data_IF_076099044019
#
_entry.id   IF_076099044019
#
_cell.length_a   1.000
_cell.length_b   1.000
_cell.length_c   1.000
_cell.angle_alpha   90.00
_cell.angle_beta   90.00
_cell.angle_gamma   90.00
#
_symmetry.space_group_name_H-M   'P 1'
#
loop_
_entity.id
_entity.type
_entity.pdbx_description
1 polymer ?
#
# COMPACT_ATOMS: atom_id res chain seq x y z
N UNK A 1 -73.37 33.75 -2.87
CA UNK A 1 -72.63 34.00 -4.04
C UNK A 1 -71.57 33.84 -4.33
N UNK A 2 -71.74 32.71 -5.66
CA UNK A 2 -70.22 32.07 -5.73
C UNK A 2 -69.05 32.67 -6.40
N UNK A 3 -67.86 32.87 -6.03
CA UNK A 3 -67.04 32.51 -6.76
C UNK A 3 -65.60 31.63 -6.60
N UNK A 4 -65.12 30.71 -7.41
CA UNK A 4 -64.47 29.89 -7.51
C UNK A 4 -62.60 30.46 -8.07
N UNK A 5 -61.84 29.75 -7.43
CA UNK A 5 -60.45 29.08 -8.30
C UNK A 5 -59.55 30.32 -8.64
N UNK A 6 -58.40 29.44 -8.05
CA UNK A 6 -56.63 30.08 -8.53
C UNK A 6 -55.46 28.69 -7.70
N UNK A 7 -55.34 27.82 -8.70
CA UNK A 7 -54.44 26.70 -9.00
C UNK A 7 -53.50 27.03 -9.43
N UNK A 8 -51.96 27.40 -8.86
CA UNK A 8 -50.49 28.15 -8.98
C UNK A 8 -49.81 26.95 -9.52
N UNK A 9 -49.57 26.21 -10.98
CA UNK A 9 -48.93 25.58 -11.63
C UNK A 9 -47.47 25.59 -11.27
N UNK A 10 -46.98 24.69 -10.28
CA UNK A 10 -45.12 24.69 -9.89
C UNK A 10 -44.56 24.11 -10.97
N UNK A 11 -43.31 24.80 -12.26
CA UNK A 11 -42.88 24.82 -12.96
C UNK A 11 -41.89 23.26 -12.54
N UNK A 12 -41.90 22.23 -13.40
CA UNK A 12 -41.04 20.80 -13.30
C UNK A 12 -39.99 21.63 -13.45
N UNK A 13 -39.07 21.02 -12.42
CA UNK A 13 -37.49 20.79 -12.69
C UNK A 13 -37.35 20.25 -13.78
N UNK A 14 -36.63 21.19 -14.77
CA UNK A 14 -35.62 20.45 -16.09
C UNK A 14 -34.62 19.32 -15.00
N UNK A 15 -34.83 18.14 -15.43
CA UNK A 15 -34.28 17.31 -15.11
C UNK A 15 -32.49 17.52 -16.39
N UNK A 16 -31.73 18.06 -15.94
CA UNK A 16 -30.85 17.63 -17.06
C UNK A 16 -30.07 16.56 -17.24
N UNK A 17 -30.68 15.92 -18.46
CA UNK A 17 -30.03 14.75 -18.55
C UNK A 17 -28.68 14.39 -18.73
N UNK A 18 -27.67 13.75 -17.82
CA UNK A 18 -26.27 13.57 -17.96
C UNK A 18 -26.23 13.02 -19.19
N UNK A 19 -25.21 13.36 -19.72
CA UNK A 19 -25.08 13.03 -21.00
C UNK A 19 -24.24 11.74 -21.15
N UNK A 20 -25.52 10.33 -21.17
CA UNK A 20 -24.66 9.38 -20.88
C UNK A 20 -23.65 9.13 -22.23
N UNK A 21 -22.15 9.32 -21.36
CA UNK A 21 -20.58 9.22 -22.10
C UNK A 21 -20.72 8.01 -22.29
N UNK A 22 -20.82 7.79 -23.68
CA UNK A 22 -20.40 6.39 -24.38
C UNK A 22 -19.38 6.13 -23.98
N UNK A 23 -19.22 4.91 -22.64
CA UNK A 23 -17.86 4.55 -21.96
C UNK A 23 -17.32 3.38 -22.56
N UNK A 24 -16.69 3.88 -23.72
CA UNK A 24 -14.64 3.47 -23.83
C UNK A 24 -14.13 3.26 -23.08
N UNK A 25 -13.84 1.87 -22.63
CA UNK A 25 -12.79 1.40 -21.48
C UNK A 25 -11.48 2.52 -21.91
N UNK A 26 -10.88 3.13 -21.15
CA UNK A 26 -9.25 3.71 -20.86
C UNK A 26 -8.36 2.59 -21.35
N UNK A 27 -8.07 3.16 -22.25
CA UNK A 27 -6.68 1.90 -22.94
C UNK A 27 -5.71 1.69 -22.27
N UNK A 28 -5.24 0.48 -22.11
CA UNK A 28 -4.18 0.06 -21.86
C UNK A 28 -3.08 0.53 -21.78
N UNK A 29 -1.61 0.84 -20.98
CA UNK A 29 -0.32 1.27 -21.27
C UNK A 29 0.40 0.11 -20.89
N UNK A 30 1.75 0.25 -21.69
CA UNK A 30 3.03 -0.54 -21.25
C UNK A 30 3.82 0.16 -20.58
N UNK A 31 3.40 0.60 -19.23
CA UNK A 31 4.78 1.60 -18.53
C UNK A 31 4.54 1.22 -16.98
N UNK A 32 5.92 0.75 -17.14
CA UNK A 32 6.19 0.43 -15.91
C UNK A 32 6.75 1.76 -14.37
N UNK A 33 6.16 1.49 -13.02
CA UNK A 33 6.18 2.42 -12.72
C UNK A 33 8.04 2.65 -12.48
N UNK A 34 7.83 4.24 -12.17
CA UNK A 34 9.40 4.30 -11.74
C UNK A 34 10.14 3.86 -9.98
N UNK A 35 8.69 3.52 -9.59
CA UNK A 35 8.95 3.60 -7.87
C UNK A 35 7.35 2.96 -7.65
N UNK A 36 7.45 2.14 -6.79
CA UNK A 36 6.70 0.80 -6.36
C UNK A 36 5.64 2.15 -5.84
N UNK A 37 4.29 2.54 -6.10
CA UNK A 37 3.22 3.04 -5.39
C UNK A 37 3.20 4.50 -6.26
N UNK A 38 3.87 4.85 -7.10
CA UNK A 38 3.81 6.24 -7.94
C UNK A 38 2.45 6.30 -7.90
N UNK A 39 1.93 7.95 -7.78
CA UNK A 39 0.85 8.35 -8.07
C UNK A 39 -0.52 8.05 -7.31
N UNK A 40 -0.04 8.14 -5.72
CA UNK A 40 -1.34 7.88 -4.87
C UNK A 40 -2.56 8.79 -4.99
N UNK A 41 -3.77 9.10 -4.79
CA UNK A 41 -5.04 9.77 -4.66
C UNK A 41 -5.30 10.57 -3.52
N UNK A 42 -5.42 11.66 -3.61
CA UNK A 42 -5.27 12.89 -2.26
C UNK A 42 -6.56 13.32 -2.41
N UNK A 43 -7.38 13.97 -1.42
CA UNK A 43 -8.02 14.62 -1.52
C UNK A 43 -7.96 16.17 -1.84
N UNK A 44 -8.45 16.67 -2.79
CA UNK A 44 -9.17 18.16 -3.71
C UNK A 44 -8.92 19.47 -2.33
N UNK A 45 -8.12 20.36 -2.54
CA UNK A 45 -8.28 21.40 -1.33
C UNK A 45 -7.93 21.50 -0.35
N UNK A 46 -7.62 19.94 0.02
CA UNK A 46 -6.75 20.29 1.55
C UNK A 46 -5.36 20.68 1.23
N UNK A 47 -5.17 21.44 2.51
CA UNK A 47 -3.52 22.14 2.22
C UNK A 47 -2.51 20.88 2.41
N UNK A 48 -1.49 20.61 1.97
CA UNK A 48 -0.21 19.37 2.00
C UNK A 48 -0.31 19.45 3.52
N UNK A 49 -0.67 18.46 4.09
CA UNK A 49 -0.43 17.88 5.55
C UNK A 49 0.83 18.06 5.72
N UNK A 50 1.75 19.21 7.20
CA UNK A 50 2.61 18.61 7.25
C UNK A 50 2.94 17.63 8.15
N UNK A 51 4.38 17.51 7.55
CA UNK A 51 5.14 16.62 8.04
C UNK A 51 5.28 16.32 10.05
N UNK A 52 5.24 15.00 9.92
CA UNK A 52 5.07 14.70 11.52
C UNK A 52 6.19 15.11 11.86
N UNK A 53 6.46 15.73 13.11
CA UNK A 53 7.83 16.09 14.24
C UNK A 53 7.92 14.81 15.20
N UNK A 54 8.75 15.64 15.93
CA UNK A 54 8.70 14.20 17.06
C UNK A 54 8.19 14.45 17.95
N UNK A 55 8.16 15.86 18.40
CA UNK A 55 7.07 15.99 19.65
C UNK A 55 5.73 15.71 19.28
N UNK A 56 5.43 15.36 18.00
CA UNK A 56 3.94 14.93 17.65
C UNK A 56 3.82 13.78 17.80
N UNK A 57 5.21 12.41 17.62
CA UNK A 57 4.99 11.36 17.86
C UNK A 57 5.11 10.58 19.11
N UNK A 58 4.70 9.39 19.55
CA UNK A 58 5.42 8.36 20.54
C UNK A 58 5.94 7.17 20.12
N UNK A 59 6.93 6.58 19.85
CA UNK A 59 6.88 5.36 19.50
C UNK A 59 7.58 4.42 20.52
N UNK A 60 6.75 3.11 20.53
CA UNK A 60 6.72 1.88 20.81
C UNK A 60 7.71 0.85 20.16
N UNK A 61 8.45 0.27 20.56
CA UNK A 61 8.81 -1.69 19.59
C UNK A 61 7.77 -2.81 20.51
N UNK A 62 7.51 -2.94 19.27
CA UNK A 62 6.02 -3.98 19.70
C UNK A 62 6.07 -5.51 19.80
N UNK A 63 7.39 -5.69 19.63
CA UNK A 63 8.10 -6.89 19.70
C UNK A 63 8.64 -7.79 17.90
N UNK A 64 9.15 -8.98 18.34
CA UNK A 64 9.05 -9.43 17.04
C UNK A 64 8.96 -10.62 17.14
N UNK A 65 8.87 -11.61 15.69
CA UNK A 65 8.66 -12.92 15.66
C UNK A 65 9.73 -13.44 14.55
N UNK A 66 10.68 -15.00 15.58
CA UNK A 66 10.66 -15.18 14.16
C UNK A 66 10.39 -16.13 13.02
N UNK A 67 10.83 -15.74 11.70
CA UNK A 67 11.01 -16.54 10.85
C UNK A 67 11.69 -17.67 10.56
N UNK A 68 11.95 -18.53 9.43
CA UNK A 68 12.89 -19.66 9.32
C UNK A 68 14.11 -18.84 9.36
N UNK A 69 14.83 -20.34 9.76
CA UNK A 69 16.36 -20.05 9.88
C UNK A 69 16.88 -18.29 10.19
N UNK A 70 16.52 -18.34 10.95
CA UNK A 70 17.06 -17.35 12.40
C UNK A 70 16.66 -15.78 12.15
N UNK A 71 16.25 -15.62 10.45
CA UNK A 71 15.47 -14.64 10.26
C UNK A 71 14.83 -14.31 11.50
N UNK A 72 14.77 -12.48 11.60
CA UNK A 72 13.57 -12.22 12.40
C UNK A 72 13.10 -10.63 12.16
N UNK A 73 12.11 -10.57 12.08
CA UNK A 73 11.08 -9.54 12.10
C UNK A 73 10.34 -9.00 13.23
N UNK A 74 10.70 -7.43 13.42
CA UNK A 74 9.98 -6.95 14.58
C UNK A 74 8.89 -5.52 13.89
N UNK A 75 8.25 -5.03 14.62
CA UNK A 75 7.41 -3.75 14.80
C UNK A 75 7.69 -2.72 15.60
N UNK A 76 7.93 -1.09 15.06
CA UNK A 76 7.53 -0.50 15.73
C UNK A 76 6.22 0.52 15.53
N UNK A 77 5.88 0.28 17.27
CA UNK A 77 4.59 1.27 16.62
C UNK A 77 4.27 2.76 16.48
N UNK A 78 4.39 3.70 15.79
CA UNK A 78 3.99 5.25 15.63
C UNK A 78 2.55 5.70 16.11
N UNK A 79 2.59 6.03 17.23
CA UNK A 79 1.50 6.88 17.62
C UNK A 79 1.11 8.64 17.23
N UNK A 80 0.31 9.20 16.76
CA UNK A 80 0.19 10.95 16.98
C UNK A 80 -0.38 11.11 17.75
N UNK A 81 0.16 11.97 18.95
CA UNK A 81 -0.33 12.24 20.32
C UNK A 81 -0.40 13.77 20.23
N UNK A 82 -0.36 14.21 18.76
CA UNK A 82 -0.95 15.80 18.79
C UNK A 82 -2.11 15.74 18.59
N UNK A 83 -2.70 16.84 18.72
CA UNK A 83 -3.60 16.93 18.31
C UNK A 83 -4.54 17.71 16.55
N UNK A 84 -3.03 17.13 15.83
CA UNK A 84 -3.21 17.96 14.82
C UNK A 84 -2.76 16.58 13.72
N UNK A 85 -3.87 16.55 12.21
CA UNK A 85 -2.98 15.56 11.46
C UNK A 85 -1.74 15.98 11.09
N UNK A 86 -0.80 14.58 10.56
CA UNK A 86 0.54 14.66 9.85
C UNK A 86 0.74 13.48 9.49
N UNK A 87 1.42 13.81 8.27
CA UNK A 87 2.08 12.49 7.41
C UNK A 87 3.36 12.28 7.90
N UNK A 88 3.48 10.52 7.40
CA UNK A 88 4.97 10.27 7.34
C UNK A 88 4.85 9.79 6.02
N UNK A 89 6.03 10.13 5.19
CA UNK A 89 6.25 10.23 3.77
C UNK A 89 8.03 9.50 4.35
N UNK A 90 8.46 8.04 3.07
CA UNK A 90 8.97 7.08 3.21
C UNK A 90 9.44 6.26 4.14
N UNK A 91 10.48 6.26 4.65
CA UNK A 91 10.95 5.36 5.81
C UNK A 91 12.22 5.98 7.17
N UNK A 92 12.06 5.48 8.12
CA UNK A 92 12.95 6.19 9.41
C UNK A 92 14.24 5.58 8.85
N UNK A 93 15.29 6.76 8.84
CA UNK A 93 16.93 5.97 9.65
C UNK A 93 16.41 5.56 11.29
N UNK A 94 17.17 4.24 11.16
CA UNK A 94 17.53 3.49 12.32
C UNK A 94 18.81 2.95 13.22
N UNK A 95 18.71 4.26 14.30
CA UNK A 95 20.37 4.00 15.32
C UNK A 95 19.90 2.83 15.99
N UNK A 96 20.87 1.88 16.36
CA UNK A 96 20.17 0.72 17.56
C UNK A 96 21.89 1.56 18.47
N UNK A 97 21.18 1.67 19.86
CA UNK A 97 21.91 1.59 21.31
C UNK A 97 22.66 0.71 22.02
N UNK A 98 23.19 0.14 22.67
CA UNK A 98 23.52 -1.03 23.66
C UNK A 98 23.11 -0.64 24.95
N UNK A 99 23.49 -1.54 26.02
CA UNK A 99 23.36 -1.11 27.50
C UNK A 99 24.06 0.38 27.39
N UNK A 100 23.88 1.20 28.65
CA UNK A 100 24.20 2.69 28.72
C UNK A 100 24.48 3.63 27.58
N UNK A 101 23.89 3.16 26.28
CA UNK A 101 23.93 4.18 25.46
C UNK A 101 24.90 3.98 24.29
N UNK A 102 25.65 3.28 24.49
CA UNK A 102 26.40 3.00 23.20
C UNK A 102 26.03 2.86 22.09
N UNK A 103 26.39 3.82 21.38
CA UNK A 103 26.13 3.25 19.41
C UNK A 103 26.64 1.76 19.17
N UNK A 104 25.84 0.92 18.43
CA UNK A 104 25.75 0.02 18.24
C UNK A 104 26.13 0.37 16.05
N UNK A 105 27.52 -0.33 16.02
CA UNK A 105 27.85 -0.41 14.47
C UNK A 105 26.89 -0.61 13.07
N UNK A 106 26.04 -0.62 13.06
CA UNK A 106 25.35 -1.01 11.97
C UNK A 106 24.89 -0.99 10.44
N UNK A 107 25.08 -1.25 9.46
CA UNK A 107 24.24 -0.96 8.40
C UNK A 107 23.10 -1.21 7.70
N UNK A 108 22.36 -0.06 8.14
CA UNK A 108 20.92 -0.38 7.25
C UNK A 108 20.67 -0.47 6.12
N UNK A 109 19.80 -1.21 5.98
CA UNK A 109 18.89 -1.41 4.60
C UNK A 109 17.90 -1.01 4.39
N UNK A 110 17.14 -0.78 3.19
CA UNK A 110 15.56 -0.47 2.95
C UNK A 110 15.19 -1.88 2.53
N UNK A 111 14.34 -2.17 4.03
CA UNK A 111 13.36 -3.48 3.43
C UNK A 111 12.33 -2.95 2.55
N UNK A 112 12.67 -4.14 1.03
CA UNK A 112 11.73 -3.32 -0.27
C UNK A 112 10.57 -4.36 0.05
N UNK A 113 9.92 -5.07 1.33
CA UNK A 113 8.99 -5.82 1.11
C UNK A 113 7.10 -4.65 1.91
N UNK A 114 7.92 -3.55 2.16
CA UNK A 114 7.17 -2.15 2.33
C UNK A 114 7.36 -1.77 1.44
N UNK A 115 6.10 -0.56 0.81
CA UNK A 115 6.20 0.97 0.06
C UNK A 115 6.26 1.53 0.69
N UNK A 116 6.89 3.08 0.61
CA UNK A 116 6.74 4.17 1.36
C UNK A 116 5.35 4.67 1.24
N UNK A 117 4.30 4.62 1.34
CA UNK A 117 3.32 4.99 0.79
C UNK A 117 3.37 6.46 2.56
N UNK A 118 3.00 7.51 1.94
CA UNK A 118 2.60 8.86 2.89
C UNK A 118 1.29 8.34 3.79
N UNK A 119 1.65 7.92 5.05
CA UNK A 119 0.66 7.63 5.90
C UNK A 119 0.52 9.11 6.73
N UNK A 120 -1.11 9.71 6.76
CA UNK A 120 -1.70 10.28 7.37
C UNK A 120 -2.25 9.85 8.52
N UNK A 121 -1.49 10.31 9.69
CA UNK A 121 -1.98 10.07 11.20
C UNK A 121 -2.78 11.18 11.83
N UNK A 122 -3.83 10.93 11.69
CA UNK A 122 -5.31 11.42 12.41
C UNK A 122 -4.46 11.73 13.90
N UNK A 123 -5.01 12.82 14.48
CA UNK A 123 -4.87 12.89 16.27
C UNK A 123 -5.19 11.18 16.91
N UNK A 124 -4.14 10.56 17.47
CA UNK A 124 -4.40 9.20 18.09
C UNK A 124 -4.58 8.26 17.17
N UNK A 125 -4.01 8.58 15.61
CA UNK A 125 -3.59 7.69 14.53
C UNK A 125 -2.65 6.93 14.79
N UNK A 126 -2.33 5.41 14.38
CA UNK A 126 -1.21 5.03 14.62
C UNK A 126 -0.23 4.36 13.20
N UNK A 127 0.81 4.59 13.09
CA UNK A 127 1.57 3.68 11.70
C UNK A 127 2.44 3.08 12.67
N UNK A 128 2.75 2.33 11.77
CA UNK A 128 3.69 0.97 11.95
C UNK A 128 5.31 0.93 10.71
N UNK A 129 6.65 1.02 11.99
CA UNK A 129 7.80 0.34 10.86
C UNK A 129 8.31 -1.21 11.05
N UNK A 130 8.01 -1.92 10.12
CA UNK A 130 8.68 -3.11 10.37
C UNK A 130 10.47 -2.73 10.24
N UNK A 131 11.28 -3.82 11.04
CA UNK A 131 12.37 -3.77 11.17
C UNK A 131 12.83 -5.74 10.75
N UNK A 132 13.85 -5.86 9.96
CA UNK A 132 14.40 -6.68 9.63
C UNK A 132 15.83 -7.38 10.04
N UNK A 133 15.97 -8.07 10.75
CA UNK A 133 17.69 -8.95 11.33
C UNK A 133 17.55 -10.64 10.94
N UNK A 134 18.55 -10.84 11.09
CA UNK A 134 19.55 -12.32 11.12
C UNK A 134 19.96 -12.50 12.94
N UNK A 135 19.68 -13.70 13.02
CA UNK A 135 20.42 -14.19 14.19
C UNK A 135 21.40 -14.82 14.10
N UNK A 136 21.95 -14.98 12.70
CA UNK A 136 22.99 -15.78 11.82
C UNK A 136 24.10 -15.29 11.01
N UNK A 137 24.90 -15.71 10.94
CA UNK A 137 25.55 -14.72 9.70
C UNK A 137 25.13 -15.00 8.73
N UNK A 138 25.64 -13.79 7.51
CA UNK A 138 24.81 -14.43 5.79
C UNK A 138 25.54 -15.35 5.31
N UNK A 139 26.67 -15.91 6.03
CA UNK A 139 27.56 -16.83 5.46
C UNK A 139 27.00 -18.44 5.46
N UNK A 140 25.15 -18.72 6.15
CA UNK A 140 24.80 -19.82 6.50
C UNK A 140 25.16 -21.02 7.45
N UNK A 141 26.32 -20.77 7.79
CA UNK A 141 26.32 -21.79 9.09
C UNK A 141 25.81 -22.16 10.61
N UNK A 142 25.01 -21.00 10.27
CA UNK A 142 23.50 -20.92 11.85
C UNK A 142 24.47 -20.65 12.65
N UNK A 143 25.45 -20.15 12.89
CA UNK A 143 26.17 -19.07 13.76
C UNK A 143 26.75 -17.83 13.73
N UNK A 144 26.99 -17.05 14.48
CA UNK A 144 27.08 -15.92 14.56
C UNK A 144 28.29 -15.32 14.77
N UNK A 145 29.81 -15.78 14.29
CA UNK A 145 31.02 -15.81 14.56
C UNK A 145 31.00 -14.80 16.10
N UNK A 146 31.26 -13.59 15.62
CA UNK A 146 31.83 -12.59 16.85
C UNK A 146 30.47 -12.27 17.50
N UNK A 147 29.94 -13.61 18.14
CA UNK A 147 28.21 -13.22 18.87
C UNK A 147 27.10 -12.21 18.45
N UNK A 148 26.24 -13.05 19.34
CA UNK A 148 24.81 -11.72 19.27
C UNK A 148 25.40 -10.33 20.00
N UNK A 149 25.19 -9.07 19.48
CA UNK A 149 24.73 -8.00 20.06
C UNK A 149 23.21 -7.44 20.19
N UNK A 150 22.95 -6.94 21.59
CA UNK A 150 21.59 -6.83 21.79
C UNK A 150 21.75 -5.24 21.70
N UNK A 151 20.02 -4.31 21.07
CA UNK A 151 20.02 -3.75 21.40
C UNK A 151 19.40 -3.39 22.88
N UNK A 152 19.55 -2.08 23.64
CA UNK A 152 18.63 -1.91 24.49
C UNK A 152 17.58 -0.29 24.03
N UNK A 153 18.06 0.19 23.53
CA UNK A 153 17.27 1.84 22.59
C UNK A 153 17.80 1.76 21.48
N UNK A 154 16.59 2.58 20.57
CA UNK A 154 16.78 3.18 19.37
C UNK A 154 16.33 4.73 18.98
N UNK A 155 17.07 4.97 17.71
CA UNK A 155 16.54 6.42 17.34
C UNK A 155 15.85 6.21 16.32
N UNK A 156 14.88 7.16 15.78
CA UNK A 156 14.20 6.88 14.92
C UNK A 156 14.21 8.51 13.72
N UNK A 157 15.22 8.74 13.14
CA UNK A 157 15.52 9.98 12.31
C UNK A 157 14.11 10.13 10.90
N UNK A 158 13.51 11.08 11.61
CA UNK A 158 12.09 10.97 10.49
C UNK A 158 12.51 11.44 8.94
N UNK A 159 12.27 11.33 7.93
CA UNK A 159 11.91 12.10 6.67
C UNK A 159 12.37 13.26 6.91
N UNK A 160 11.20 14.11 7.54
CA UNK A 160 11.27 15.44 7.62
C UNK A 160 12.59 15.94 8.50
N UNK A 161 13.25 15.18 8.96
CA UNK A 161 13.99 15.74 10.24
C UNK A 161 13.57 15.46 11.28
N UNK A 162 14.84 15.29 12.49
CA UNK A 162 14.39 15.35 14.08
C UNK A 162 14.14 13.77 14.24
N UNK A 163 14.73 13.56 15.76
CA UNK A 163 14.63 11.81 16.01
C UNK A 163 13.27 11.36 17.02
N UNK A 164 12.53 10.47 16.84
CA UNK A 164 12.13 9.86 17.98
C UNK A 164 12.75 8.75 19.11
N UNK A 165 12.58 8.74 20.03
CA UNK A 165 13.55 7.43 20.66
C UNK A 165 12.33 6.68 21.18
N UNK A 166 12.83 5.43 21.04
CA UNK A 166 11.96 4.14 21.77
C UNK A 166 12.86 2.92 22.38
N UNK A 167 12.20 2.39 23.06
CA UNK A 167 13.16 0.73 23.98
C UNK A 167 13.64 -0.12 22.64
N UNK A 168 14.39 -1.19 22.69
CA UNK A 168 14.92 -2.00 21.99
C UNK A 168 13.98 -3.24 22.85
N UNK A 169 13.56 -3.05 23.61
CA UNK A 169 12.61 -4.14 24.55
C UNK A 169 11.41 -4.43 24.80
N UNK A 170 10.79 -5.17 24.39
CA UNK A 170 9.53 -5.54 24.09
C UNK A 170 8.88 -5.29 25.97
N UNK A 171 7.55 -4.67 25.94
CA UNK A 171 6.50 -4.28 27.08
C UNK A 171 6.44 -5.66 26.98
N UNK A 172 6.21 -6.88 25.72
CA UNK A 172 5.40 -8.13 26.12
C UNK A 172 6.77 -9.20 26.82
N UNK A 173 7.97 -8.76 27.01
CA UNK A 173 8.92 -9.43 28.13
C UNK A 173 9.28 -10.21 26.75
N UNK A 174 9.22 -10.22 25.67
CA UNK A 174 10.47 -10.92 24.54
C UNK A 174 11.74 -10.75 24.28
N UNK A 175 11.85 -9.99 24.83
CA UNK A 175 13.13 -9.49 25.25
C UNK A 175 14.14 -8.46 24.26
N UNK A 176 15.22 -7.71 24.31
CA UNK A 176 15.88 -7.22 23.24
C UNK A 176 15.83 -7.64 21.89
N UNK A 177 16.00 -6.58 20.80
CA UNK A 177 16.78 -6.53 20.03
C UNK A 177 17.41 -7.16 20.12
N UNK A 178 18.08 -8.80 19.67
CA UNK A 178 19.43 -9.58 19.27
C UNK A 178 19.61 -9.93 18.13
N UNK A 179 20.68 -9.54 16.95
CA UNK A 179 20.95 -9.54 15.84
C UNK A 179 22.45 -10.23 15.66
N UNK A 180 22.82 -10.42 14.80
CA UNK A 180 24.09 -10.89 13.87
C UNK A 180 24.59 -9.37 13.26
N UNK A 181 25.34 -8.59 13.63
CA UNK A 181 26.21 -8.04 12.79
C UNK A 181 26.21 -8.32 11.41
N UNK A 182 26.28 -7.58 10.66
CA UNK A 182 26.30 -5.40 10.21
C UNK A 182 25.26 -5.15 10.23
N UNK A 183 23.92 -6.15 9.58
CA UNK A 183 22.77 -4.98 8.89
C UNK A 183 21.32 -5.03 9.90
N UNK A 184 20.37 -4.41 9.86
CA UNK A 184 19.19 -4.27 9.57
C UNK A 184 18.45 -3.28 8.78
N UNK A 185 17.02 -4.66 8.31
CA UNK A 185 16.32 -3.71 7.66
C UNK A 185 15.59 -3.00 7.81
N UNK A 186 14.93 -1.82 7.83
CA UNK A 186 13.93 -0.49 7.90
C UNK A 186 13.22 -0.55 6.79
N UNK A 187 11.96 -0.73 7.05
CA UNK A 187 10.66 -0.50 6.25
C UNK A 187 10.39 0.60 5.91
N UNK A 188 9.81 0.91 4.88
CA UNK A 188 8.79 2.22 5.27
C UNK A 188 7.93 1.68 6.00
N UNK A 189 7.19 3.36 6.37
CA UNK A 189 5.56 3.65 7.19
C UNK A 189 4.65 3.06 6.75
N UNK A 190 4.37 2.37 7.57
CA UNK A 190 2.48 2.00 6.90
C UNK A 190 1.60 2.42 7.95
N UNK A 191 0.37 2.10 7.57
CA UNK A 191 -1.10 2.81 8.47
C UNK A 191 -1.26 1.33 9.45
N UNK A 192 -1.25 1.70 10.50
CA UNK A 192 -1.71 0.52 11.30
C UNK A 192 -3.04 0.86 11.60
N UNK A 193 -3.83 -0.04 10.99
CA UNK A 193 -5.07 -0.67 11.11
C UNK A 193 -5.67 -0.62 12.20
N UNK A 194 -6.19 0.30 12.67
CA UNK A 194 -6.84 -0.06 14.25
C UNK A 194 -7.91 -2.19 14.44
N UNK A 195 -7.43 -2.41 15.39
CA UNK A 195 -8.30 -3.35 15.57
C UNK A 195 -9.45 -3.46 15.61
N UNK A 196 -10.25 -2.39 15.60
CA UNK A 196 -11.44 -1.93 15.41
C UNK A 196 -12.06 -1.07 14.65
N UNK A 197 -11.87 -0.80 13.55
CA UNK A 197 -12.17 0.32 12.71
C UNK A 197 -12.84 0.23 11.75
N UNK A 198 -14.10 0.54 11.84
CA UNK A 198 -14.90 0.79 10.45
C UNK A 198 -14.54 2.13 9.42
N UNK A 199 -13.36 2.92 10.29
CA UNK A 199 -13.05 4.07 9.91
C UNK A 199 -11.73 3.69 7.87
N UNK A 200 -12.05 3.94 7.03
CA UNK A 200 -11.71 3.78 5.98
C UNK A 200 -10.48 3.60 5.79
N UNK A 201 -9.67 3.14 6.43
CA UNK A 201 -7.90 2.74 5.37
C UNK A 201 -7.50 3.63 4.96
N UNK A 202 -6.79 4.53 5.01
CA UNK A 202 -6.37 5.50 4.03
C UNK A 202 -5.53 4.69 2.62
N UNK A 203 -5.83 5.15 1.65
CA UNK A 203 -5.62 4.01 0.65
C UNK A 203 -6.94 3.58 -0.37
N UNK A 204 -7.53 3.20 0.54
CA UNK A 204 -8.90 2.79 0.23
C UNK A 204 -9.95 3.48 -0.57
N UNK A 205 -9.06 4.39 -1.51
CA UNK A 205 -10.13 5.83 -1.63
C UNK A 205 -10.96 5.20 -3.23
N UNK A 206 -10.46 4.18 -3.78
CA UNK A 206 -11.57 3.14 -4.97
C UNK A 206 -11.95 1.64 -4.23
N UNK A 207 -12.91 1.22 -5.23
CA UNK A 207 -14.06 0.00 -4.97
C UNK A 207 -13.81 0.00 -6.59
N UNK A 208 -12.68 -1.48 -6.45
CA UNK A 208 -12.64 -1.58 -7.92
C UNK A 208 -13.25 -3.58 -7.84
N UNK A 209 -13.43 -3.40 -9.41
CA UNK A 209 -14.20 -4.95 -9.76
C UNK A 209 -13.48 -5.23 -11.10
N UNK A 210 -13.23 -6.23 -11.29
CA UNK A 210 -12.62 -7.20 -12.15
C UNK A 210 -13.86 -7.82 -13.19
N UNK A 211 -13.49 -7.76 -14.79
CA UNK A 211 -13.91 -8.67 -15.71
C UNK A 211 -13.55 -9.36 -16.52
N UNK A 212 -13.17 -10.45 -16.18
CA UNK A 212 -11.75 -11.51 -17.15
C UNK A 212 -12.68 -12.43 -17.84
N UNK A 213 -12.44 -12.97 -18.73
CA UNK A 213 -12.67 -13.65 -19.71
C UNK A 213 -12.62 -15.11 -19.22
N UNK A 214 -13.74 -16.10 -19.59
CA UNK A 214 -13.72 -17.25 -18.95
C UNK A 214 -12.54 -18.05 -19.53
N UNK A 215 -12.05 -17.73 -20.59
CA UNK A 215 -10.98 -18.73 -21.27
C UNK A 215 -9.62 -17.92 -21.87
N UNK A 216 -8.64 -18.21 -21.87
CA UNK A 216 -7.48 -17.51 -22.23
C UNK A 216 -6.78 -18.52 -23.34
N UNK A 217 -5.84 -18.23 -23.63
CA UNK A 217 -5.02 -19.30 -24.72
C UNK A 217 -3.44 -18.76 -24.26
N UNK A 218 -2.47 -19.99 -23.98
CA UNK A 218 -1.08 -19.72 -23.97
C UNK A 218 -0.71 -19.16 -25.39
N UNK A 219 0.49 -18.44 -25.15
CA UNK A 219 1.12 -17.89 -25.94
C UNK A 219 0.62 -16.28 -26.73
N UNK A 220 -0.75 -15.93 -26.19
CA UNK A 220 -1.72 -15.05 -26.42
C UNK A 220 -1.73 -14.07 -25.44
N UNK A 221 -2.11 -12.65 -25.36
CA UNK A 221 -2.68 -11.14 -24.63
C UNK A 221 -4.29 -11.87 -24.00
N UNK A 222 -4.19 -11.90 -22.48
CA UNK A 222 -5.49 -12.00 -21.85
C UNK A 222 -6.20 -10.61 -22.20
N UNK A 223 -7.00 -10.18 -22.36
CA UNK A 223 -7.80 -8.62 -22.10
C UNK A 223 -8.96 -9.50 -21.45
N UNK A 224 -8.81 -8.36 -20.41
CA UNK A 224 -9.68 -8.12 -19.42
C UNK A 224 -10.25 -6.98 -18.84
N UNK A 225 -11.25 -6.29 -17.86
CA UNK A 225 -11.23 -4.97 -17.87
C UNK A 225 -11.16 -4.87 -16.43
N UNK A 226 -10.69 -3.97 -15.73
CA UNK A 226 -10.77 -3.22 -14.48
C UNK A 226 -11.84 -2.15 -14.17
N UNK A 227 -12.69 -1.89 -14.12
CA UNK A 227 -13.60 -1.05 -13.10
C UNK A 227 -13.63 -0.80 -11.71
N UNK A 228 -12.81 1.24 -11.46
CA UNK A 228 -12.56 1.82 -10.29
C UNK A 228 -13.54 2.55 -10.28
N UNK A 229 -14.23 2.86 -8.86
CA UNK A 229 -15.03 3.60 -8.50
C UNK A 229 -14.60 4.01 -7.40
N UNK A 230 -14.52 5.86 -7.38
CA UNK A 230 -14.39 6.66 -5.99
C UNK A 230 -15.48 6.56 -5.36
N UNK A 231 -14.90 5.44 -3.82
CA UNK A 231 -16.25 5.76 -3.05
C UNK A 231 -15.98 6.50 -1.69
N UNK A 232 -14.98 7.41 -2.03
CA UNK A 232 -14.49 8.26 -0.96
C UNK A 232 -15.75 10.47 -1.59
N UNK A 233 -16.28 10.44 -0.50
CA UNK A 233 -16.82 11.64 -0.41
C UNK A 233 -16.46 12.66 -0.78
N UNK A 234 -15.23 13.36 -1.34
CA UNK A 234 -14.49 14.33 -1.88
C UNK A 234 -13.70 14.08 -2.87
N UNK A 235 -13.84 15.57 -3.57
CA UNK A 235 -12.55 15.09 -5.06
C UNK A 235 -11.08 14.37 -4.75
N UNK A 236 -11.07 13.60 -5.48
CA UNK A 236 -9.69 13.05 -5.53
C UNK A 236 -8.95 13.99 -6.51
N UNK A 237 -7.44 13.63 -6.47
CA UNK A 237 -6.45 14.24 -7.21
C UNK A 237 -5.05 13.10 -7.25
N UNK A 238 -4.22 12.92 -8.56
CA UNK A 238 -3.12 12.48 -8.46
C UNK A 238 -1.90 12.99 -8.60
N UNK A 239 -1.51 13.78 -7.33
CA UNK A 239 -0.51 14.90 -7.75
C UNK A 239 0.67 14.39 -8.09
N UNK A 240 1.14 12.96 -7.99
CA UNK A 240 2.56 12.66 -8.36
C UNK A 240 2.71 11.67 -9.65
N UNK A 241 1.43 11.88 -10.10
CA UNK A 241 1.47 11.02 -11.33
C UNK A 241 -0.04 9.34 -11.04
N UNK A 242 0.08 8.82 -12.27
CA UNK A 242 -0.80 7.57 -11.93
C UNK A 242 -0.45 6.81 -11.34
N UNK A 243 -1.67 5.98 -10.29
CA UNK A 243 -1.29 4.97 -9.62
C UNK A 243 -0.55 3.89 -10.11
N UNK A 244 0.22 3.20 -9.53
CA UNK A 244 0.78 1.75 -9.56
C UNK A 244 -0.27 0.68 -9.69
N UNK A 245 -0.42 -0.12 -10.05
CA UNK A 245 -1.05 -1.78 -10.08
C UNK A 245 -0.03 -3.15 -9.89
N UNK A 246 -0.52 -4.11 -9.79
CA UNK A 246 0.03 -5.13 -9.77
C UNK A 246 -0.75 -5.89 -10.62
N UNK A 247 -0.39 -6.91 -11.21
CA UNK A 247 -1.19 -8.10 -11.99
C UNK A 247 -0.40 -9.60 -11.33
N UNK A 248 -0.89 -10.76 -11.09
CA UNK A 248 -0.12 -11.81 -10.83
C UNK A 248 -1.15 -13.05 -11.52
N UNK A 249 -0.38 -13.53 -12.08
CA UNK A 249 -1.66 -14.74 -12.60
C UNK A 249 -0.80 -16.14 -12.17
N UNK A 250 -1.16 -16.88 -11.76
CA UNK A 250 -1.07 -17.90 -10.73
C UNK A 250 -1.96 -19.49 -11.45
N UNK A 251 -1.39 -20.75 -11.96
CA UNK A 251 -2.08 -21.97 -12.50
C UNK A 251 -1.73 -22.94 -11.72
N UNK A 252 -1.98 -24.28 -12.93
CA UNK A 252 -1.73 -25.83 -11.89
C UNK A 252 -0.20 -25.52 -11.64
N UNK A 253 -0.53 -26.82 -10.79
CA UNK A 253 1.23 -27.18 -10.34
C UNK A 253 1.83 -26.27 -9.81
N UNK A 254 1.18 -25.31 -9.18
CA UNK A 254 2.18 -23.90 -9.35
C UNK A 254 2.73 -22.99 -9.62
N UNK A 255 2.36 -23.03 -11.02
CA UNK A 255 3.07 -22.39 -12.49
C UNK A 255 2.37 -20.87 -11.67
N UNK A 256 3.14 -20.20 -11.74
CA UNK A 256 3.09 -18.86 -11.89
C UNK A 256 3.71 -17.82 -12.94
N UNK A 257 3.05 -16.74 -13.25
CA UNK A 257 3.98 -15.68 -13.98
C UNK A 257 5.04 -14.85 -12.90
N UNK A 258 4.65 -14.61 -12.03
CA UNK A 258 5.15 -13.68 -11.26
C UNK A 258 4.36 -12.74 -10.91
N UNK A 259 4.85 -11.90 -9.92
CA UNK A 259 4.11 -10.43 -9.70
C UNK A 259 4.32 -9.55 -10.69
N UNK A 260 3.68 -8.63 -11.41
CA UNK A 260 4.24 -7.57 -12.67
C UNK A 260 3.37 -6.33 -12.27
N UNK A 261 4.54 -5.23 -12.30
CA UNK A 261 3.87 -3.93 -12.00
C UNK A 261 3.48 -3.21 -12.81
N UNK A 262 2.71 -1.95 -13.58
CA UNK A 262 2.37 -1.38 -14.21
C UNK A 262 1.79 0.47 -13.39
N UNK A 263 1.47 0.98 -14.27
CA UNK A 263 0.73 2.40 -14.30
C UNK A 263 -0.45 2.69 -14.48
N UNK A 264 -1.50 3.30 -14.15
CA UNK A 264 -3.03 2.94 -14.59
C UNK A 264 -3.09 4.44 -15.83
N UNK A 265 -3.43 4.27 -17.05
CA UNK A 265 -3.83 5.13 -17.87
C UNK A 265 -4.93 6.21 -17.15
N UNK A 266 -4.39 7.32 -16.57
CA UNK A 266 -5.68 8.42 -16.09
C UNK A 266 -5.42 9.60 -16.86
N UNK A 267 -4.79 9.72 -17.88
CA UNK A 267 -5.05 10.63 -18.80
C UNK A 267 -6.82 11.03 -19.00
N UNK A 268 -7.53 10.29 -19.29
CA UNK A 268 -8.93 10.54 -19.68
C UNK A 268 -9.65 10.75 -18.16
N UNK A 269 -9.24 10.22 -17.03
CA UNK A 269 -9.90 10.54 -16.12
C UNK A 269 -9.90 11.90 -15.69
N UNK A 270 -9.18 12.97 -16.06
CA UNK A 270 -8.94 14.31 -15.93
C UNK A 270 -7.93 14.46 -14.30
N UNK A 271 -7.69 15.93 -14.15
CA UNK A 271 -6.63 16.22 -12.91
C UNK A 271 -7.65 15.83 -11.71
N UNK A 272 -9.24 15.70 -11.70
CA UNK A 272 -10.02 15.71 -10.11
C UNK A 272 -10.90 14.73 -10.71
N UNK A 273 -11.03 13.72 -9.54
CA UNK A 273 -11.79 12.63 -9.63
C UNK A 273 -13.19 12.94 -9.28
N UNK A 274 -14.24 13.07 -9.33
CA UNK A 274 -15.21 13.74 -8.42
C UNK A 274 -15.44 12.46 -7.69
N UNK A 275 -16.51 12.82 -6.52
CA UNK A 275 -17.12 11.69 -5.69
C UNK A 275 -18.05 10.91 -6.26
N UNK A 276 -17.42 9.35 -6.53
CA UNK A 276 -18.57 8.33 -7.06
C UNK A 276 -18.51 8.20 -8.44
N UNK A 277 -16.67 8.83 -8.85
CA UNK A 277 -16.69 8.79 -10.11
C UNK A 277 -16.55 7.24 -10.80
N UNK A 278 -16.17 6.75 -11.70
CA UNK A 278 -16.43 5.53 -12.24
C UNK A 278 -15.42 5.43 -13.75
N UNK A 279 -14.06 4.65 -13.39
CA UNK A 279 -13.52 4.26 -14.71
C UNK A 279 -13.72 3.19 -15.18
N UNK A 280 -13.49 2.57 -16.21
CA UNK A 280 -13.54 1.34 -16.55
C UNK A 280 -12.23 1.38 -17.42
N UNK A 281 -11.10 0.26 -17.39
CA UNK A 281 -9.80 0.29 -17.66
C UNK A 281 -9.70 -0.86 -18.82
N UNK A 282 -9.27 -0.86 -20.05
CA UNK A 282 -8.78 -1.78 -20.24
C UNK A 282 -7.76 -2.57 -20.36
N UNK A 283 -7.48 -3.92 -19.85
CA UNK A 283 -6.37 -4.47 -19.13
C UNK A 283 -5.66 -5.59 -19.71
N UNK A 284 -4.10 -5.63 -20.00
CA UNK A 284 -3.62 -6.86 -20.61
C UNK A 284 -2.70 -7.76 -20.22
N UNK A 285 -3.26 -8.85 -19.75
CA UNK A 285 -2.14 -9.98 -19.41
C UNK A 285 -1.20 -10.75 -20.25
N UNK A 286 0.30 -10.71 -20.64
CA UNK A 286 0.45 -11.88 -21.97
C UNK A 286 0.67 -13.08 -21.19
N UNK A 287 -0.19 -14.17 -21.58
CA UNK A 287 0.25 -15.80 -21.28
C UNK A 287 0.87 -16.40 -21.89
N UNK A 288 2.59 -16.49 -21.15
CA UNK A 288 3.21 -17.26 -22.26
C UNK A 288 2.56 -18.54 -22.77
N UNK A 289 3.62 -18.95 -24.03
CA UNK A 289 3.51 -19.74 -24.95
C UNK A 289 3.63 -21.28 -23.91
N UNK A 290 4.30 -21.25 -23.03
CA UNK A 290 4.81 -22.05 -22.17
C UNK A 290 4.09 -22.43 -21.08
N UNK A 291 2.78 -21.72 -20.65
CA UNK A 291 1.62 -21.77 -20.00
C UNK A 291 0.72 -22.90 -19.77
N UNK A 292 1.09 -23.54 -18.46
CA UNK A 292 0.20 -24.46 -18.90
C UNK A 292 -1.29 -24.82 -18.94
N UNK A 293 -1.80 -25.72 -20.05
CA UNK A 293 -2.93 -25.70 -20.26
C UNK A 293 -4.14 -26.17 -18.70
N UNK A 294 -5.02 -25.56 -18.29
CA UNK A 294 -5.71 -25.56 -17.09
C UNK A 294 -6.31 -24.38 -16.55
N UNK A 295 -6.76 -24.51 -15.23
CA UNK A 295 -7.26 -23.53 -14.35
C UNK A 295 -6.77 -22.32 -13.72
N UNK A 296 -6.76 -21.00 -14.08
CA UNK A 296 -5.56 -19.88 -13.86
C UNK A 296 -6.96 -18.80 -12.56
N UNK A 297 -5.95 -18.56 -11.92
CA UNK A 297 -6.35 -17.10 -11.10
C UNK A 297 -5.35 -15.55 -11.58
N UNK A 298 -6.01 -15.02 -11.98
CA UNK A 298 -6.08 -13.79 -12.00
C UNK A 298 -5.83 -13.06 -10.72
N UNK A 299 -4.76 -12.73 -10.31
CA UNK A 299 -4.53 -11.26 -9.21
C UNK A 299 -4.39 -10.45 -9.27
N UNK A 300 -5.03 -9.00 -9.06
CA UNK A 300 -4.83 -7.65 -9.47
C UNK A 300 -4.98 -6.87 -8.27
N UNK A 301 -4.26 -6.12 -7.74
CA UNK A 301 -4.28 -5.09 -6.96
C UNK A 301 -4.11 -3.75 -7.79
N UNK A 302 -4.42 -2.82 -7.39
CA UNK A 302 -3.95 -1.17 -7.15
C UNK A 302 -3.25 -0.79 -5.86
N UNK A 303 -2.21 0.04 -5.89
CA UNK A 303 -1.44 0.33 -4.87
C UNK A 303 -0.67 -0.36 -3.17
N UNK A 304 -0.95 -2.28 -3.97
CA UNK A 304 -1.03 -3.39 -3.08
C UNK A 304 0.49 -3.74 -2.17
N UNK A 305 1.30 -3.14 -3.40
CA UNK A 305 2.52 -3.45 -2.49
C UNK A 305 2.88 -4.88 -3.40
N UNK A 306 4.13 -4.88 -2.48
CA UNK A 306 4.39 -6.54 -2.74
C UNK A 306 3.37 -7.67 -2.51
N UNK A 307 2.40 -7.34 -1.43
CA UNK A 307 1.60 -8.15 -1.15
C UNK A 307 0.04 -8.60 -2.12
N UNK A 308 -0.39 -9.48 -2.56
CA UNK A 308 -1.40 -9.42 -2.79
C UNK A 308 -2.76 -9.36 -1.88
N UNK A 309 -2.48 -8.74 -0.52
CA UNK A 309 -3.31 -8.46 0.60
C UNK A 309 -4.24 -7.40 -0.22
N UNK A 310 -5.76 -7.77 0.10
CA UNK A 310 -6.71 -6.88 -1.50
C UNK A 310 -6.54 -7.14 -2.24
N UNK A 311 -5.81 -8.00 -3.09
CA UNK A 311 -6.27 -8.15 -4.76
C UNK A 311 -7.49 -8.65 -5.23
N UNK A 312 -7.85 -8.30 -6.21
CA UNK A 312 -9.39 -8.54 -6.41
C UNK A 312 -8.68 -9.82 -6.91
N UNK A 313 -9.62 -11.24 -7.14
CA UNK A 313 -9.05 -12.67 -7.69
C UNK A 313 -9.85 -13.01 -8.75
N UNK A 314 -9.55 -13.33 -9.76
CA UNK A 314 -10.65 -13.82 -11.06
C UNK A 314 -10.03 -15.54 -11.52
N UNK A 315 -11.11 -16.45 -11.81
CA UNK A 315 -10.75 -17.40 -12.49
C UNK A 315 -10.81 -17.52 -14.08
N UNK A 316 -10.39 -18.40 -14.59
CA UNK A 316 -10.16 -18.20 -15.99
C UNK A 316 -9.45 -19.61 -16.00
N UNK A 317 -9.79 -20.10 -17.54
CA UNK A 317 -9.38 -21.65 -17.76
C UNK A 317 -8.20 -21.04 -18.77
N UNK A 318 -6.97 -21.72 -19.12
CA UNK A 318 -6.11 -21.74 -20.72
C UNK A 318 -5.95 -23.05 -21.42
N UNK A 319 -6.42 -22.32 -22.22
CA UNK A 319 -6.65 -23.77 -23.56
C UNK A 319 -4.96 -23.55 -24.32
N UNK A 320 -5.04 -24.62 -25.16
CA UNK A 320 -3.96 -24.84 -26.18
C UNK A 320 -4.23 -23.71 -27.13
N UNK A 321 -2.89 -22.81 -27.52
CA UNK A 321 -2.96 -21.31 -28.21
C UNK A 321 -3.43 -21.83 -29.73
#
# INVERSE_FOLDING_TARGET
MVLLWGCASVPAAVSRANPAASSSAIPWIDTKPSAYHEGLAVPVGQPPLRACKPDDLTATYAGAMGLTNGQMTGTIDLANVSSTACVLDGAAAVDLFGAKGATLSISTYSDTRFTAVPVVLQPAGRATIQLDWSQYDEAGDGTCAGGLVQAAAMNLTLPGGGTVTTSAVSPRNDGPITFCPPRIGVGAFQASLPADATAPVAGHYFEATLNVPSTGRAGHALNYQVTLKSVFNRPLSFPNGCPGYLEDLAGPSGWTLGKTWYVLNCQPMGAVIAPGASFTFAMVVQIPASAPVGDYSLAWGIDAGDSNNNALSASFTVVPG
#
